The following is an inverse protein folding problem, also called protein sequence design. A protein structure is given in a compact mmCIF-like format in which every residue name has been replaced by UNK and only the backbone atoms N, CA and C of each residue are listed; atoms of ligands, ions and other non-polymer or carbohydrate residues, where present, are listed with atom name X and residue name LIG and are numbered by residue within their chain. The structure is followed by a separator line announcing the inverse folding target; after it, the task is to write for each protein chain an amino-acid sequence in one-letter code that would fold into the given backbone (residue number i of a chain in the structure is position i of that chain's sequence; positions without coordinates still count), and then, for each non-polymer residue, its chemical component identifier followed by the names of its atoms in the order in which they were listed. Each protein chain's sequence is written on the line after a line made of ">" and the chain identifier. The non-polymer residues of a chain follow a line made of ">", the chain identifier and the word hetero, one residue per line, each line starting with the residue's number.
data_IF_388957280450
#
_entry.id   IF_388957280450
#
_cell.length_a   1.000
_cell.length_b   1.000
_cell.length_c   1.000
_cell.angle_alpha   90.00
_cell.angle_beta   90.00
_cell.angle_gamma   90.00
#
_symmetry.space_group_name_H-M   'P 1'
#
loop_
_entity.id
_entity.type
_entity.pdbx_description
1 polymer ?
#
# COMPACT_ATOMS: atom_id res chain seq x y z
N UNK A 1 3.49 76.73 -38.36
CA UNK A 1 2.41 75.76 -37.45
C UNK A 1 2.50 74.68 -36.87
N UNK A 2 2.89 73.68 -35.70
CA UNK A 2 3.38 72.63 -35.25
C UNK A 2 2.02 71.89 -35.52
N UNK A 3 2.02 70.28 -36.12
CA UNK A 3 1.43 69.37 -35.76
C UNK A 3 2.45 68.14 -35.73
N UNK A 4 2.51 67.48 -34.70
CA UNK A 4 3.13 66.16 -34.27
C UNK A 4 2.14 65.27 -34.52
N UNK A 5 2.83 64.09 -35.61
CA UNK A 5 2.12 62.82 -35.65
C UNK A 5 2.21 62.39 -33.84
N UNK A 6 1.63 61.90 -33.33
CA UNK A 6 1.05 60.44 -32.04
C UNK A 6 0.96 58.97 -32.92
N UNK A 7 2.14 58.27 -32.60
CA UNK A 7 1.97 57.23 -33.38
C UNK A 7 1.43 56.40 -31.65
N UNK A 8 0.03 56.13 -32.01
CA UNK A 8 -0.14 54.90 -31.17
C UNK A 8 0.08 53.67 -31.20
N UNK A 9 1.04 53.11 -29.96
CA UNK A 9 1.29 51.54 -29.80
C UNK A 9 -0.12 50.95 -29.35
N UNK A 10 -0.83 50.51 -30.09
CA UNK A 10 -2.19 49.36 -29.90
C UNK A 10 -1.36 48.25 -29.26
N UNK A 11 -1.61 47.99 -28.01
CA UNK A 11 -0.86 46.66 -27.05
C UNK A 11 -2.19 45.97 -27.58
N UNK A 12 -1.98 45.03 -28.59
CA UNK A 12 -2.80 43.55 -28.82
C UNK A 12 -2.57 42.59 -27.75
N UNK A 13 -3.22 42.70 -26.38
CA UNK A 13 -2.96 41.35 -25.61
C UNK A 13 -3.66 40.20 -25.88
N UNK A 14 -3.06 38.97 -26.36
CA UNK A 14 -3.32 37.74 -26.53
C UNK A 14 -3.72 37.58 -25.01
N UNK A 15 -4.70 37.27 -25.10
CA UNK A 15 -5.69 36.60 -24.28
C UNK A 15 -5.16 34.71 -24.78
N UNK A 16 -4.03 34.19 -24.11
CA UNK A 16 -4.14 32.87 -24.04
C UNK A 16 -5.16 31.97 -23.13
N UNK A 17 -6.43 31.70 -24.04
CA UNK A 17 -7.12 30.89 -23.65
C UNK A 17 -6.55 29.78 -23.51
N UNK A 18 -5.54 28.70 -21.79
CA UNK A 18 -5.44 27.61 -22.28
C UNK A 18 -6.98 27.12 -21.45
N UNK A 19 -7.10 26.39 -22.93
CA UNK A 19 -8.31 25.02 -22.59
C UNK A 19 -7.56 24.43 -22.32
N UNK A 20 -8.12 23.96 -20.88
CA UNK A 20 -7.59 22.75 -20.14
C UNK A 20 -8.32 21.36 -20.27
N UNK A 21 -7.84 21.28 -21.33
CA UNK A 21 -8.04 19.68 -21.42
C UNK A 21 -8.57 18.70 -20.21
N UNK A 22 -9.41 18.51 -19.75
CA UNK A 22 -9.51 17.99 -18.82
C UNK A 22 -8.70 16.29 -19.05
N UNK A 23 -8.09 16.03 -17.92
CA UNK A 23 -7.65 14.53 -17.82
C UNK A 23 -8.69 13.80 -18.39
N UNK A 24 -9.01 12.52 -18.78
CA UNK A 24 -10.05 12.16 -18.30
C UNK A 24 -9.51 11.16 -16.97
N UNK A 25 -10.87 11.06 -16.21
CA UNK A 25 -10.59 10.58 -15.08
C UNK A 25 -10.13 9.11 -14.90
N UNK A 26 -9.08 8.62 -14.13
CA UNK A 26 -9.06 7.25 -13.94
C UNK A 26 -10.23 6.23 -13.41
N UNK A 27 -9.96 5.42 -14.62
CA UNK A 27 -11.25 4.11 -14.27
C UNK A 27 -10.71 3.76 -12.56
N UNK A 28 -11.91 3.46 -12.08
CA UNK A 28 -11.94 3.01 -10.71
C UNK A 28 -11.48 1.56 -10.61
N UNK A 29 -10.68 1.02 -9.59
CA UNK A 29 -10.17 -0.13 -9.21
C UNK A 29 -11.18 -1.15 -9.03
N UNK A 30 -11.20 -2.14 -9.22
CA UNK A 30 -11.76 -3.47 -9.23
C UNK A 30 -11.91 -3.62 -7.50
N UNK A 31 -12.66 -3.41 -7.10
CA UNK A 31 -13.47 -4.40 -5.70
C UNK A 31 -12.56 -5.26 -4.72
N UNK A 32 -11.91 -5.77 -4.20
CA UNK A 32 -11.56 -7.13 -3.92
C UNK A 32 -12.31 -7.88 -3.33
N UNK A 33 -13.57 -7.18 -2.54
CA UNK A 33 -14.36 -7.52 -1.48
C UNK A 33 -15.43 -6.95 -2.16
N UNK A 34 -16.07 -8.08 -3.12
CA UNK A 34 -17.08 -7.24 -3.43
C UNK A 34 -18.60 -8.07 -2.92
N UNK A 35 -18.50 -8.65 -1.35
CA UNK A 35 -19.70 -8.84 -1.26
C UNK A 35 -19.81 -8.88 0.71
N UNK A 36 -20.72 -8.92 0.93
CA UNK A 36 -20.60 -8.46 2.52
C UNK A 36 -19.58 -9.40 3.36
N UNK A 37 -18.06 -9.67 4.61
CA UNK A 37 -17.85 -10.36 4.92
C UNK A 37 -18.34 -10.81 6.01
N UNK A 38 -18.93 -12.00 5.98
CA UNK A 38 -19.80 -12.47 7.09
C UNK A 38 -19.01 -12.67 8.55
N UNK A 39 -18.36 -11.98 9.28
CA UNK A 39 -17.59 -12.24 10.65
C UNK A 39 -18.28 -11.67 11.71
N UNK A 40 -19.27 -12.41 12.41
CA UNK A 40 -19.77 -11.53 13.54
C UNK A 40 -19.18 -11.17 14.62
N UNK A 41 -17.81 -10.42 14.52
CA UNK A 41 -17.02 -10.33 15.55
C UNK A 41 -16.45 -9.02 14.99
N UNK A 42 -16.43 -8.77 13.63
CA UNK A 42 -16.04 -7.24 12.79
C UNK A 42 -17.37 -6.49 13.22
N UNK A 43 -17.21 -4.76 12.67
CA UNK A 43 -17.69 -4.15 13.52
C UNK A 43 -17.73 -3.27 12.34
N UNK A 44 -19.20 -3.17 11.96
CA UNK A 44 -19.45 -2.00 10.30
C UNK A 44 -19.65 -0.46 10.82
N UNK A 45 -19.73 0.21 9.79
CA UNK A 45 -20.06 1.60 10.06
C UNK A 45 -21.36 2.16 10.14
N UNK A 46 -22.08 2.05 9.39
CA UNK A 46 -23.45 1.74 9.23
C UNK A 46 -24.39 1.98 10.65
N UNK A 47 -23.66 0.83 11.23
CA UNK A 47 -24.29 0.60 13.03
C UNK A 47 -23.93 1.36 13.66
N UNK A 48 -22.79 2.75 12.97
CA UNK A 48 -22.74 4.20 14.38
C UNK A 48 -23.31 5.46 13.54
N UNK A 49 -23.89 5.25 12.28
CA UNK A 49 -24.73 6.22 11.77
C UNK A 49 -23.91 7.25 10.52
N UNK A 50 -23.16 6.21 9.80
CA UNK A 50 -21.99 6.76 8.98
C UNK A 50 -23.28 6.40 7.74
N UNK A 51 -23.43 7.16 7.29
CA UNK A 51 -24.55 7.62 5.86
C UNK A 51 -24.05 6.90 4.10
N UNK A 52 -22.58 7.39 4.43
CA UNK A 52 -21.82 6.70 2.53
C UNK A 52 -22.59 7.76 1.90
N UNK A 53 -23.16 8.66 1.84
CA UNK A 53 -23.83 9.37 0.97
C UNK A 53 -22.98 10.69 -0.07
N UNK A 54 -21.23 10.68 0.46
CA UNK A 54 -20.89 11.53 0.39
C UNK A 54 -21.06 13.25 0.39
N UNK A 55 -22.17 13.50 0.93
CA UNK A 55 -22.77 14.95 1.49
C UNK A 55 -22.64 14.88 3.17
N UNK A 56 -22.81 13.70 4.09
CA UNK A 56 -22.96 13.77 5.35
C UNK A 56 -21.66 14.07 5.34
N UNK A 57 -21.21 14.54 6.89
CA UNK A 57 -19.33 14.38 7.26
C UNK A 57 -20.18 12.93 8.53
N UNK A 58 -18.99 11.74 7.77
CA UNK A 58 -19.12 10.72 8.26
C UNK A 58 -18.12 10.18 9.24
N UNK A 59 -16.78 11.18 9.57
CA UNK A 59 -15.32 11.26 10.01
C UNK A 59 -16.14 10.73 11.76
N UNK A 60 -17.58 11.29 12.38
CA UNK A 60 -17.64 11.07 14.16
C UNK A 60 -17.99 9.51 14.20
N UNK A 61 -19.17 9.12 13.26
CA UNK A 61 -19.54 7.92 13.30
C UNK A 61 -18.38 6.84 12.72
N UNK A 62 -17.44 6.74 11.73
CA UNK A 62 -16.65 6.10 11.68
C UNK A 62 -15.63 6.02 12.47
N UNK A 63 -15.28 7.25 13.58
CA UNK A 63 -14.15 7.32 14.25
C UNK A 63 -15.04 6.37 15.52
N UNK A 64 -16.22 6.71 15.85
CA UNK A 64 -16.78 5.83 17.06
C UNK A 64 -16.98 4.21 16.82
N UNK A 65 -16.97 3.55 15.33
CA UNK A 65 -16.51 2.00 14.94
C UNK A 65 -15.34 1.75 15.34
N UNK A 66 -14.37 2.82 15.11
CA UNK A 66 -12.89 1.96 15.13
C UNK A 66 -12.86 2.50 16.97
N UNK A 67 -13.58 3.30 17.83
CA UNK A 67 -13.42 3.57 18.85
C UNK A 67 -13.81 2.34 20.06
N UNK A 68 -15.26 1.83 19.19
CA UNK A 68 -15.86 0.37 19.32
C UNK A 68 -15.28 -0.60 19.57
N UNK A 69 -14.38 -0.81 18.31
CA UNK A 69 -13.72 -2.16 18.18
C UNK A 69 -12.33 -2.19 19.43
N UNK A 70 -11.85 -1.01 19.49
CA UNK A 70 -10.66 -0.84 20.92
C UNK A 70 -10.89 -0.93 21.63
N UNK A 71 -12.36 -0.54 22.42
CA UNK A 71 -13.19 -0.88 23.86
C UNK A 71 -13.19 -2.44 23.66
N UNK A 72 -13.92 -2.83 22.91
CA UNK A 72 -14.46 -4.10 22.98
C UNK A 72 -12.91 -5.42 23.23
N UNK A 73 -12.13 -5.12 22.23
CA UNK A 73 -11.02 -5.94 22.24
C UNK A 73 -9.54 -5.61 22.09
N UNK A 74 -9.34 -4.59 21.95
CA UNK A 74 -8.49 -3.60 21.53
C UNK A 74 -7.78 -3.82 20.36
N UNK A 75 -8.38 -4.98 19.38
CA UNK A 75 -8.16 -5.01 18.16
C UNK A 75 -9.00 -5.88 17.42
N UNK A 76 -9.34 -5.17 16.18
CA UNK A 76 -10.13 -6.26 15.89
C UNK A 76 -10.62 -5.40 13.94
N UNK A 77 -11.49 -5.89 13.09
CA UNK A 77 -12.16 -5.34 12.12
C UNK A 77 -13.24 -4.74 12.08
N UNK A 78 -13.19 -3.24 11.11
CA UNK A 78 -14.20 -2.53 10.85
C UNK A 78 -14.35 -2.19 9.62
N UNK A 79 -15.79 -2.75 9.13
CA UNK A 79 -16.10 -2.54 8.15
C UNK A 79 -16.43 -1.70 7.27
N UNK A 80 -16.45 -1.54 6.05
CA UNK A 80 -16.80 -0.20 5.16
C UNK A 80 -17.53 -0.44 4.41
N UNK A 81 -18.88 -0.54 4.24
CA UNK A 81 -19.82 -1.14 3.09
C UNK A 81 -19.76 0.17 1.93
N UNK A 82 -19.64 -0.28 0.70
CA UNK A 82 -20.07 0.54 -0.34
C UNK A 82 -20.57 1.68 0.01
N UNK A 83 -19.71 2.52 -0.38
CA UNK A 83 -20.47 4.56 -0.13
C UNK A 83 -19.08 5.48 -0.48
N UNK A 84 -19.48 6.18 -0.58
CA UNK A 84 -18.84 7.81 -0.06
C UNK A 84 -18.98 8.67 0.92
N UNK A 85 -17.77 7.98 1.77
CA UNK A 85 -18.16 8.74 3.25
C UNK A 85 -17.45 10.02 3.61
N UNK A 86 -17.98 11.45 3.22
CA UNK A 86 -17.43 12.41 3.30
C UNK A 86 -16.50 12.86 5.02
N UNK A 87 -15.47 12.96 4.91
CA UNK A 87 -14.84 12.99 6.54
C UNK A 87 -14.12 14.58 6.30
N UNK A 88 -14.26 15.52 7.39
CA UNK A 88 -13.47 16.53 7.77
C UNK A 88 -12.42 16.66 8.61
N UNK A 89 -12.54 15.62 9.02
CA UNK A 89 -11.13 15.60 10.19
C UNK A 89 -10.08 13.80 10.14
N UNK A 90 -9.25 14.06 10.99
CA UNK A 90 -8.49 13.16 10.89
C UNK A 90 -8.84 11.74 11.75
N UNK A 91 -9.11 10.27 10.76
CA UNK A 91 -9.75 9.01 11.56
C UNK A 91 -8.08 9.00 12.27
N UNK A 92 -8.29 8.95 12.81
CA UNK A 92 -7.27 7.69 14.10
C UNK A 92 -7.60 6.30 13.81
N UNK A 93 -6.53 5.33 13.72
CA UNK A 93 -7.11 3.90 13.68
C UNK A 93 -5.73 3.89 14.57
N UNK A 94 -6.49 2.97 15.58
CA UNK A 94 -5.73 2.60 16.62
C UNK A 94 -4.94 1.21 16.23
N UNK A 95 -3.95 0.56 16.99
CA UNK A 95 -2.93 -0.73 17.14
C UNK A 95 -4.07 -1.64 16.99
N UNK A 96 -3.70 -2.53 15.78
CA UNK A 96 -4.14 -3.89 15.78
C UNK A 96 -5.80 -4.47 14.98
N UNK A 97 -6.26 -2.46 14.65
CA UNK A 97 -7.63 -2.19 13.85
C UNK A 97 -7.26 -2.41 12.56
N UNK A 98 -7.99 -3.19 11.47
CA UNK A 98 -8.16 -3.33 10.45
C UNK A 98 -9.24 -2.74 10.12
N UNK A 99 -9.18 -1.78 9.02
CA UNK A 99 -10.19 -1.06 8.06
C UNK A 99 -10.77 -1.84 6.83
N UNK A 100 -11.32 -2.77 6.55
CA UNK A 100 -11.48 -3.63 5.44
C UNK A 100 -13.45 -2.75 4.56
N UNK A 101 -12.56 -2.62 3.46
CA UNK A 101 -14.03 -1.86 2.32
C UNK A 101 -14.79 -3.26 1.96
N UNK A 102 -15.50 -3.21 1.24
CA UNK A 102 -16.33 -4.12 0.15
C UNK A 102 -17.80 -3.53 -0.07
N UNK A 103 -18.08 -4.29 -1.13
CA UNK A 103 -19.30 -4.05 -2.19
C UNK A 103 -18.83 -4.25 -3.68
N UNK A 104 -19.77 -4.23 -4.28
CA UNK A 104 -19.44 -3.99 -5.82
C UNK A 104 -18.25 -3.01 -6.27
N UNK A 105 -18.80 -1.50 -5.75
CA UNK A 105 -17.60 -0.90 -5.97
C UNK A 105 -16.97 -0.48 -4.55
N UNK A 106 -15.62 0.19 -4.10
CA UNK A 106 -14.69 0.07 -3.25
C UNK A 106 -15.50 1.16 -2.42
N UNK A 107 -15.82 1.37 -1.12
CA UNK A 107 -15.94 2.09 -0.31
C UNK A 107 -14.96 3.61 -0.66
N UNK A 108 -15.14 5.05 -0.78
CA UNK A 108 -14.19 5.94 -1.09
C UNK A 108 -13.94 6.76 0.15
N UNK A 109 -13.10 7.41 1.05
CA UNK A 109 -12.82 8.29 1.94
C UNK A 109 -12.90 9.62 1.08
N UNK A 110 -13.62 10.33 1.39
CA UNK A 110 -13.55 11.89 0.80
C UNK A 110 -13.27 12.93 1.53
N UNK A 111 -12.07 14.03 1.28
CA UNK A 111 -11.89 14.56 1.81
C UNK A 111 -11.97 16.18 0.69
N UNK A 112 -13.76 17.02 1.07
CA UNK A 112 -14.13 17.64 0.32
C UNK A 112 -13.09 19.07 -0.16
N UNK A 113 -13.78 19.59 -1.30
CA UNK A 113 -12.73 20.59 -1.65
C UNK A 113 -12.54 22.00 -0.32
N UNK A 114 -11.54 22.73 -0.48
CA UNK A 114 -11.21 23.71 0.51
C UNK A 114 -11.76 23.25 2.14
N UNK A 115 -11.35 22.25 2.17
CA UNK A 115 -11.45 21.67 3.61
C UNK A 115 -11.11 22.30 4.98
N UNK A 116 -11.34 22.77 6.16
CA UNK A 116 -10.59 23.42 6.82
C UNK A 116 -9.57 22.72 7.83
N UNK A 117 -8.35 23.29 7.69
CA UNK A 117 -7.45 22.65 8.41
C UNK A 117 -6.38 22.19 7.49
N UNK A 118 -6.60 21.82 6.01
CA UNK A 118 -5.79 20.91 5.25
C UNK A 118 -5.08 22.51 3.84
N UNK A 119 -5.19 23.50 4.45
CA UNK A 119 -4.82 24.31 3.69
C UNK A 119 -3.15 24.16 3.64
N UNK A 120 -2.41 24.54 4.89
CA UNK A 120 -1.50 25.26 4.89
C UNK A 120 -0.21 24.34 6.13
N UNK A 121 -0.89 23.50 7.02
CA UNK A 121 -0.41 22.58 7.75
C UNK A 121 0.23 21.65 7.49
N UNK A 122 1.54 21.18 7.69
CA UNK A 122 1.77 19.94 7.36
C UNK A 122 1.55 18.90 8.40
N UNK A 123 1.68 16.94 7.90
CA UNK A 123 0.71 16.61 8.75
C UNK A 123 -0.52 16.41 9.40
N UNK A 124 -1.16 17.11 7.78
CA UNK A 124 -2.80 16.82 7.71
C UNK A 124 -3.25 15.56 7.17
N UNK A 125 -3.67 14.21 7.81
CA UNK A 125 -4.17 13.22 7.18
C UNK A 125 -5.50 12.87 7.16
N UNK A 126 -5.88 11.98 6.71
CA UNK A 126 -7.14 11.88 6.45
C UNK A 126 -7.38 10.82 7.27
N UNK A 127 -6.32 9.23 7.22
CA UNK A 127 -6.38 8.57 7.98
C UNK A 127 -4.99 8.42 8.70
N UNK A 128 -4.75 8.27 9.97
CA UNK A 128 -3.74 8.19 10.88
C UNK A 128 -3.65 7.04 11.72
N UNK A 129 -2.81 5.83 11.00
CA UNK A 129 -2.27 4.64 11.97
C UNK A 129 -1.50 5.32 13.16
N UNK A 130 -2.06 4.91 14.69
CA UNK A 130 -1.77 5.02 15.98
C UNK A 130 -0.82 4.32 16.34
N UNK A 131 -0.47 4.58 17.69
CA UNK A 131 -0.36 3.36 18.63
C UNK A 131 -1.57 3.01 19.38
N UNK A 132 -1.72 3.03 20.73
CA UNK A 132 -2.71 2.86 21.57
C UNK A 132 -3.56 4.11 21.85
N UNK A 133 -5.07 3.78 21.66
CA UNK A 133 -6.21 5.03 22.14
C UNK A 133 -5.68 5.78 23.51
N UNK A 134 -5.51 6.85 23.51
CA UNK A 134 -4.80 7.24 24.51
C UNK A 134 -5.74 7.53 25.76
N UNK A 135 -5.58 7.51 26.88
CA UNK A 135 -6.29 8.19 28.07
C UNK A 135 -7.03 9.59 28.19
N UNK A 136 -8.54 9.56 28.08
CA UNK A 136 -8.61 11.00 27.88
C UNK A 136 -7.77 12.35 28.74
N UNK A 137 -7.79 13.15 27.84
CA UNK A 137 -6.83 14.13 28.14
C UNK A 137 -5.45 14.06 27.19
N UNK A 138 -5.01 12.71 26.88
CA UNK A 138 -3.74 12.42 27.09
C UNK A 138 -3.87 12.63 25.31
N UNK A 139 -2.00 13.27 24.72
CA UNK A 139 -1.85 13.69 23.23
C UNK A 139 -1.66 12.04 22.63
N UNK A 140 -2.93 12.04 21.36
CA UNK A 140 -2.69 10.74 20.25
C UNK A 140 -1.21 10.40 20.14
N UNK A 141 -0.52 9.16 20.23
CA UNK A 141 0.53 9.16 19.78
C UNK A 141 0.57 8.21 18.68
N UNK A 142 1.74 9.22 17.77
CA UNK A 142 2.33 8.09 16.77
C UNK A 142 2.67 6.76 16.37
N UNK A 143 2.22 6.09 15.53
CA UNK A 143 3.04 4.74 15.80
C UNK A 143 4.01 4.59 15.94
N UNK A 144 4.66 3.15 16.69
CA UNK A 144 6.09 3.06 17.08
C UNK A 144 6.16 1.39 16.37
N UNK A 145 7.13 1.06 16.48
CA UNK A 145 7.82 -0.59 16.41
C UNK A 145 7.33 -1.87 16.89
N UNK A 146 6.15 -1.31 18.16
CA UNK A 146 5.25 -1.87 18.69
C UNK A 146 3.67 -2.29 17.83
N UNK A 147 3.89 -1.27 16.98
CA UNK A 147 2.04 -1.16 16.15
C UNK A 147 2.57 -2.07 14.75
N UNK A 148 1.79 -3.43 15.24
CA UNK A 148 0.91 -4.28 14.42
C UNK A 148 0.05 -4.76 14.55
N UNK A 149 -0.13 -5.33 13.13
CA UNK A 149 -1.37 -5.92 13.04
C UNK A 149 -2.68 -5.06 12.47
N UNK A 150 -2.31 -3.51 12.34
CA UNK A 150 -3.17 -2.54 11.88
C UNK A 150 -3.23 -2.48 10.00
N UNK A 151 -4.34 -2.50 9.47
CA UNK A 151 -4.40 -2.74 7.38
C UNK A 151 -5.90 -1.42 7.38
N UNK A 152 -5.88 -1.23 6.26
CA UNK A 152 -6.80 -0.42 5.45
C UNK A 152 -6.73 -1.22 4.33
N UNK A 153 -7.64 -2.00 3.90
CA UNK A 153 -7.92 -2.49 2.74
C UNK A 153 -8.61 -2.19 1.47
N UNK A 154 -8.92 -2.46 0.55
CA UNK A 154 -10.37 -2.04 -0.34
C UNK A 154 -10.86 -0.75 -0.07
N UNK A 155 -10.33 0.04 0.04
CA UNK A 155 -11.31 1.29 0.20
C UNK A 155 -10.05 2.77 -0.03
N UNK A 156 -10.72 2.95 -1.08
CA UNK A 156 -10.19 4.46 -1.30
C UNK A 156 -10.11 5.87 -1.09
N UNK A 157 -8.73 6.50 -1.18
CA UNK A 157 -9.18 7.78 -0.74
C UNK A 157 -9.37 9.21 -2.22
N UNK A 158 -10.08 10.05 -2.02
CA UNK A 158 -10.43 11.31 -2.37
C UNK A 158 -9.84 12.48 -1.90
N UNK A 159 -8.72 12.99 -2.15
CA UNK A 159 -8.47 14.52 -1.86
C UNK A 159 -9.12 15.54 -2.93
N UNK A 160 -10.29 16.41 -2.69
CA UNK A 160 -10.66 17.40 -3.60
C UNK A 160 -9.52 18.64 -3.50
N UNK A 161 -10.21 19.18 -4.38
CA UNK A 161 -9.17 20.35 -4.81
C UNK A 161 -9.17 21.66 -3.40
N UNK A 162 -7.75 22.52 -3.80
CA UNK A 162 -7.55 23.61 -2.11
C UNK A 162 -7.68 22.66 -0.79
N UNK A 163 -6.68 21.50 -0.97
CA UNK A 163 -6.22 21.22 0.33
C UNK A 163 -4.56 20.74 -0.24
N UNK A 164 -4.02 21.62 -0.53
CA UNK A 164 -2.70 21.06 -0.79
C UNK A 164 -1.54 20.85 0.31
N UNK A 165 -2.01 20.74 1.69
CA UNK A 165 -1.08 20.00 2.81
C UNK A 165 -1.96 18.96 2.83
N UNK A 166 -2.98 17.99 2.85
CA UNK A 166 -3.80 17.04 2.86
C UNK A 166 -2.76 15.66 2.37
N UNK A 167 -2.45 15.14 3.62
CA UNK A 167 -2.18 13.40 3.00
C UNK A 167 -3.33 12.25 3.45
N UNK A 168 -3.26 11.46 2.49
CA UNK A 168 -4.67 10.99 2.22
C UNK A 168 -4.18 9.52 3.60
N UNK A 169 -2.90 8.81 3.74
CA UNK A 169 -2.88 7.91 4.59
C UNK A 169 -1.52 8.00 5.51
N UNK A 170 -1.35 8.23 6.84
CA UNK A 170 0.09 8.11 7.17
C UNK A 170 0.28 6.51 7.92
N UNK A 171 1.00 5.79 7.25
CA UNK A 171 0.96 4.30 7.50
C UNK A 171 2.19 4.22 8.27
N UNK A 172 2.35 4.63 9.34
CA UNK A 172 3.56 4.62 10.07
C UNK A 172 3.35 3.67 10.49
N UNK A 173 3.76 1.94 10.38
CA UNK A 173 3.08 1.18 11.25
C UNK A 173 4.21 0.29 11.46
N UNK A 174 4.00 -1.13 12.32
CA UNK A 174 5.36 -2.27 12.29
C UNK A 174 4.77 -3.48 12.07
N UNK A 175 5.03 -4.23 11.66
CA UNK A 175 4.70 -5.81 11.00
C UNK A 175 3.34 -6.44 11.13
N UNK A 176 3.06 -7.28 9.91
CA UNK A 176 1.50 -7.56 9.88
C UNK A 176 0.68 -6.42 9.79
N UNK A 177 1.09 -5.40 8.83
CA UNK A 177 0.31 -4.39 8.93
C UNK A 177 0.77 -3.65 7.06
N UNK A 178 -0.49 -3.42 6.34
CA UNK A 178 -0.20 -3.01 5.11
C UNK A 178 -1.30 -2.01 4.66
N UNK A 179 -1.56 -1.90 3.46
CA UNK A 179 -2.61 -1.06 2.39
C UNK A 179 -2.87 -1.46 1.10
N UNK A 180 -3.98 -2.33 1.00
CA UNK A 180 -3.82 -3.29 -0.13
C UNK A 180 -4.87 -2.81 -0.66
N UNK A 181 -5.18 -2.91 -2.30
CA UNK A 181 -6.74 -3.09 -3.25
C UNK A 181 -7.35 -1.52 -3.22
N UNK A 182 -6.15 -0.32 -3.46
CA UNK A 182 -6.65 1.15 -2.69
C UNK A 182 -6.78 1.78 -4.14
N UNK A 183 -7.42 3.16 -4.22
CA UNK A 183 -6.88 3.69 -5.17
C UNK A 183 -6.56 5.33 -4.27
N UNK A 184 -5.82 5.90 -4.72
CA UNK A 184 -5.41 7.52 -4.22
C UNK A 184 -5.51 8.49 -5.09
N UNK A 185 -6.69 9.10 -5.29
CA UNK A 185 -6.90 10.21 -5.88
C UNK A 185 -6.47 11.69 -5.11
N UNK A 186 -5.39 11.72 -5.45
CA UNK A 186 -4.84 12.60 -4.50
C UNK A 186 -5.06 14.12 -5.17
N UNK A 187 -5.22 14.34 -6.17
CA UNK A 187 -5.58 15.95 -6.79
C UNK A 187 -4.78 17.40 -6.65
N UNK A 188 -4.75 17.61 -5.78
CA UNK A 188 -4.23 19.19 -5.52
C UNK A 188 -3.51 18.75 -4.04
N UNK A 189 -3.78 17.31 -3.42
CA UNK A 189 -3.26 17.09 -2.33
C UNK A 189 -1.55 17.02 -2.10
N UNK A 190 -0.81 17.05 -1.31
CA UNK A 190 0.54 16.58 -0.86
C UNK A 190 0.56 15.23 -1.21
N UNK A 191 0.39 14.25 -0.61
CA UNK A 191 0.98 12.67 -1.11
C UNK A 191 -0.68 11.92 -0.94
N UNK A 192 -0.27 10.95 -1.31
CA UNK A 192 -1.58 9.79 -1.33
C UNK A 192 -0.84 9.15 0.06
N UNK A 193 -0.28 8.24 0.55
CA UNK A 193 0.70 7.97 1.79
C UNK A 193 1.93 8.95 2.20
N UNK A 194 1.55 8.72 3.82
CA UNK A 194 3.02 9.42 4.21
C UNK A 194 3.84 8.31 5.27
N UNK A 195 5.27 8.07 5.05
CA UNK A 195 5.80 6.61 5.62
C UNK A 195 4.97 5.96 5.07
N UNK A 196 5.80 4.73 5.09
CA UNK A 196 5.85 3.60 4.61
C UNK A 196 6.02 2.61 6.29
N UNK A 197 4.98 1.50 6.38
CA UNK A 197 4.94 0.05 7.25
C UNK A 197 6.10 -0.59 6.64
N UNK A 198 5.36 -1.87 6.51
CA UNK A 198 6.06 -3.03 5.72
C UNK A 198 5.79 -3.25 4.36
N UNK A 199 4.24 -2.96 3.98
CA UNK A 199 3.77 -3.83 2.65
C UNK A 199 3.00 -2.45 2.24
N UNK A 200 2.84 -2.32 0.86
CA UNK A 200 2.15 -1.85 -0.41
C UNK A 200 1.88 -2.73 -1.21
N UNK A 201 0.17 -3.07 -1.36
CA UNK A 201 0.11 -4.10 -2.65
C UNK A 201 -1.29 -3.53 -3.55
N UNK A 202 -1.25 -3.72 -4.89
CA UNK A 202 -2.15 -3.78 -5.42
C UNK A 202 -2.87 -2.18 -5.37
N UNK A 203 -2.35 -0.80 -5.55
CA UNK A 203 -2.40 0.19 -5.15
C UNK A 203 -2.36 1.48 -6.42
N UNK A 204 -2.84 2.39 -6.58
CA UNK A 204 -2.93 3.38 -7.69
C UNK A 204 -3.02 4.31 -6.87
N UNK A 205 -1.80 5.49 -7.39
CA UNK A 205 -2.04 6.71 -7.24
C UNK A 205 -2.34 7.77 -8.13
N UNK A 206 -3.15 8.56 -8.19
CA UNK A 206 -2.60 9.84 -9.26
C UNK A 206 -3.42 11.02 -8.79
N UNK A 207 -1.96 11.85 -9.39
CA UNK A 207 -1.92 13.24 -9.34
C UNK A 207 -1.23 13.72 -7.79
N UNK A 208 -1.53 14.47 -7.49
CA UNK A 208 -0.47 14.98 -6.13
C UNK A 208 1.11 15.43 -5.97
N UNK A 209 1.45 16.34 -5.35
CA UNK A 209 2.73 16.14 -5.28
C UNK A 209 3.66 15.05 -5.45
N UNK A 210 3.21 14.17 -4.42
CA UNK A 210 3.80 12.62 -4.53
C UNK A 210 2.94 11.88 -4.29
N UNK A 211 3.39 10.63 -4.68
CA UNK A 211 2.26 9.48 -4.85
C UNK A 211 2.95 8.95 -2.85
N UNK A 212 4.13 8.80 -2.74
CA UNK A 212 4.84 8.37 -1.39
C UNK A 212 5.46 9.39 -1.28
N UNK A 213 5.64 9.71 0.18
CA UNK A 213 6.62 10.40 0.89
C UNK A 213 6.74 9.51 1.97
N UNK A 214 8.48 9.01 2.25
CA UNK A 214 8.61 7.70 3.23
C UNK A 214 9.99 8.27 3.47
N UNK A 215 10.31 8.17 5.08
CA UNK A 215 11.58 8.04 5.57
C UNK A 215 12.00 6.36 6.06
N UNK A 216 12.58 6.01 6.47
CA UNK A 216 13.32 4.38 7.56
C UNK A 216 11.74 4.18 8.16
N UNK A 217 11.21 2.97 8.25
CA UNK A 217 10.44 2.44 8.17
C UNK A 217 10.13 2.24 9.97
N UNK A 218 9.46 2.17 10.80
CA UNK A 218 9.81 1.48 11.95
C UNK A 218 9.93 0.03 12.45
N UNK A 219 10.22 -0.81 12.46
CA UNK A 219 11.91 -0.32 13.21
C UNK A 219 12.60 -0.37 12.44
N UNK A 220 12.62 0.25 11.11
CA UNK A 220 13.59 0.29 10.14
C UNK A 220 13.98 -1.03 9.49
N UNK A 221 12.41 -1.74 9.63
CA UNK A 221 12.55 -3.13 8.35
C UNK A 221 12.55 -2.30 7.18
N UNK A 222 12.99 -3.71 6.07
CA UNK A 222 12.35 -3.42 4.55
C UNK A 222 11.09 -2.75 4.30
N UNK A 223 10.37 -2.31 3.23
CA UNK A 223 9.27 -2.08 2.89
C UNK A 223 9.22 -3.02 1.54
N UNK A 224 7.98 -3.58 1.65
CA UNK A 224 7.97 -4.71 0.08
C UNK A 224 6.62 -3.33 -1.22
N UNK A 225 6.49 -3.56 -1.82
CA UNK A 225 5.67 -2.56 -2.33
C UNK A 225 5.35 -3.35 -4.03
N UNK A 226 4.27 -4.08 -4.34
CA UNK A 226 4.35 -4.95 -5.27
C UNK A 226 2.62 -4.45 -6.03
N UNK A 227 2.86 -4.52 -7.50
CA UNK A 227 1.76 -4.45 -8.69
C UNK A 227 1.35 -3.30 -8.23
N UNK A 228 1.81 -2.15 -7.85
CA UNK A 228 1.53 -0.55 -8.06
C UNK A 228 1.56 0.53 -9.06
N UNK A 229 0.52 1.17 -8.97
CA UNK A 229 0.57 2.19 -10.29
C UNK A 229 0.74 3.57 -9.83
N UNK A 230 1.73 4.35 -10.40
CA UNK A 230 1.82 6.01 -10.19
C UNK A 230 1.30 6.91 -11.59
N UNK A 231 0.57 8.05 -11.41
CA UNK A 231 0.55 8.87 -12.15
C UNK A 231 0.41 10.14 -12.96
N UNK A 232 0.59 10.77 -13.06
CA UNK A 232 0.37 12.45 -12.84
C UNK A 232 0.58 13.35 -11.68
N UNK A 233 1.87 12.35 -10.83
CA UNK A 233 2.84 13.15 -9.55
C UNK A 233 3.33 14.63 -10.46
N UNK A 234 3.13 15.78 -9.60
CA UNK A 234 3.76 16.81 -10.09
C UNK A 234 5.45 16.98 -9.23
N UNK A 235 5.62 16.10 -8.55
CA UNK A 235 7.01 16.43 -8.48
C UNK A 235 7.44 14.92 -8.58
N UNK A 236 6.90 14.16 -7.68
CA UNK A 236 7.64 12.75 -7.76
C UNK A 236 6.74 11.37 -7.70
N UNK A 237 7.08 10.55 -8.50
CA UNK A 237 5.83 9.57 -7.46
C UNK A 237 6.34 9.18 -6.00
N UNK A 238 7.83 8.80 -5.92
CA UNK A 238 8.11 8.37 -4.90
C UNK A 238 9.32 9.45 -4.14
N UNK A 239 9.04 10.14 -2.74
CA UNK A 239 10.13 10.86 -2.03
C UNK A 239 10.50 10.16 -0.90
N UNK A 240 11.89 9.68 -0.83
CA UNK A 240 12.34 8.75 0.41
C UNK A 240 13.72 9.35 0.88
N UNK A 241 13.63 8.48 1.65
CA UNK A 241 15.31 8.36 2.71
C UNK A 241 14.95 7.15 3.82
N UNK A 242 16.49 6.26 3.56
CA UNK A 242 16.79 5.38 4.02
C UNK A 242 15.45 4.57 4.13
N UNK A 243 14.69 4.02 3.26
CA UNK A 243 13.13 3.08 3.49
C UNK A 243 13.20 1.69 3.13
N UNK A 244 14.39 1.57 2.67
CA UNK A 244 14.48 0.00 2.37
C UNK A 244 13.60 -0.56 1.33
N UNK A 245 13.41 -0.22 0.26
CA UNK A 245 12.16 -0.51 -0.66
C UNK A 245 12.80 -1.68 -1.67
N UNK A 246 11.88 -2.65 -1.61
CA UNK A 246 12.13 -3.80 -2.93
C UNK A 246 10.31 -3.10 -3.70
N UNK A 247 10.65 -2.62 -4.92
CA UNK A 247 9.47 -2.80 -5.67
C UNK A 247 9.38 -3.85 -6.85
N UNK A 248 8.63 -4.56 -6.81
CA UNK A 248 8.02 -5.45 -7.70
C UNK A 248 7.10 -5.31 -8.88
N UNK A 249 7.11 -5.39 -10.22
CA UNK A 249 5.95 -4.96 -10.78
C UNK A 249 5.23 -3.53 -11.02
N UNK A 250 6.13 -2.43 -10.39
CA UNK A 250 5.45 -0.87 -10.39
C UNK A 250 5.49 -0.27 -11.85
N UNK A 251 4.71 0.37 -11.84
CA UNK A 251 4.38 1.15 -12.85
C UNK A 251 4.53 2.89 -12.57
N UNK A 252 5.16 3.37 -13.14
CA UNK A 252 5.23 4.68 -12.95
C UNK A 252 4.87 5.57 -14.49
N UNK A 253 4.12 6.54 -14.34
CA UNK A 253 3.68 6.99 -15.85
C UNK A 253 3.49 8.75 -15.65
N UNK A 254 3.99 9.33 -16.64
CA UNK A 254 3.66 10.71 -16.80
C UNK A 254 4.22 11.64 -15.51
N UNK A 255 5.16 11.16 -14.94
CA UNK A 255 5.72 11.67 -13.21
C UNK A 255 7.26 12.44 -14.21
N UNK A 256 7.55 13.67 -13.40
CA UNK A 256 9.01 14.44 -13.26
C UNK A 256 9.92 12.93 -12.98
N UNK A 257 9.75 12.47 -12.17
CA UNK A 257 10.85 11.21 -11.15
C UNK A 257 9.96 10.65 -10.71
N UNK A 258 10.46 8.90 -11.14
CA UNK A 258 9.84 7.51 -10.03
C UNK A 258 10.39 7.82 -8.77
N UNK A 259 11.58 7.90 -8.50
CA UNK A 259 12.41 7.72 -7.30
C UNK A 259 13.26 9.07 -7.22
N UNK A 260 12.56 9.65 -6.19
CA UNK A 260 14.08 10.95 -5.58
C UNK A 260 14.05 10.73 -4.25
N UNK A 261 15.35 10.45 -4.14
CA UNK A 261 15.75 10.56 -2.74
C UNK A 261 16.31 11.95 -2.01
N UNK A 262 15.79 11.94 -1.02
CA UNK A 262 16.08 12.98 -0.91
C UNK A 262 17.77 13.82 -0.06
N UNK A 263 18.25 15.00 -0.13
CA UNK A 263 19.76 15.30 -0.75
C UNK A 263 20.22 15.07 0.81
N UNK A 264 21.61 14.28 0.79
CA UNK A 264 22.37 14.12 1.55
C UNK A 264 21.90 12.85 2.38
N UNK A 265 21.10 12.18 2.00
CA UNK A 265 20.64 11.04 2.54
C UNK A 265 20.82 9.59 1.68
N UNK A 266 20.88 8.63 1.89
CA UNK A 266 21.19 7.14 1.51
C UNK A 266 19.50 6.92 1.18
N UNK A 267 19.51 5.58 0.15
CA UNK A 267 18.26 5.05 0.31
C UNK A 267 18.79 3.64 -0.53
N UNK A 268 18.38 2.11 0.43
CA UNK A 268 18.69 1.01 -0.42
C UNK A 268 17.35 0.18 -1.20
N UNK A 269 17.24 0.69 -2.35
CA UNK A 269 16.40 0.38 -3.19
C UNK A 269 16.61 -1.08 -4.37
N UNK A 270 15.60 -2.02 -4.12
CA UNK A 270 15.37 -2.89 -5.06
C UNK A 270 13.76 -2.73 -5.86
N UNK A 271 14.31 -2.61 -7.19
CA UNK A 271 13.41 -2.80 -8.42
C UNK A 271 13.57 -3.98 -9.65
N UNK A 272 12.48 -4.59 -9.52
CA UNK A 272 12.33 -5.65 -10.03
C UNK A 272 10.76 -5.62 -11.05
N UNK A 273 11.10 -6.07 -12.41
CA UNK A 273 10.23 -6.20 -13.64
C UNK A 273 9.18 -4.97 -13.31
N UNK A 274 9.60 -4.12 -12.94
CA UNK A 274 8.88 -2.33 -13.39
C UNK A 274 9.13 -1.88 -14.47
N UNK A 275 8.22 -0.64 -14.56
CA UNK A 275 8.04 0.07 -15.57
C UNK A 275 8.53 1.66 -15.68
N UNK A 276 8.86 2.67 -16.37
CA UNK A 276 9.14 3.82 -16.60
C UNK A 276 8.30 4.54 -17.87
N UNK A 277 7.01 4.80 -17.81
CA UNK A 277 6.64 5.49 -18.89
C UNK A 277 6.32 6.96 -18.96
N UNK A 278 6.77 8.01 -20.07
CA UNK A 278 7.12 9.31 -20.43
C UNK A 278 7.80 9.77 -18.83
N UNK A 279 8.72 9.18 -17.85
CA UNK A 279 9.36 9.96 -17.24
C UNK A 279 9.94 11.25 -17.76
N UNK A 280 9.60 12.18 -17.57
CA UNK A 280 10.23 13.59 -18.23
C UNK A 280 11.63 14.36 -17.45
N UNK A 281 12.23 13.64 -16.38
CA UNK A 281 13.44 14.09 -15.85
C UNK A 281 14.31 12.62 -15.47
N UNK A 282 14.91 12.57 -14.66
CA UNK A 282 15.06 11.16 -14.36
C UNK A 282 14.29 10.34 -13.63
N UNK A 283 14.41 9.33 -13.92
CA UNK A 283 13.50 8.01 -13.41
C UNK A 283 14.01 7.50 -11.84
N UNK A 284 15.70 7.80 -11.71
CA UNK A 284 15.75 7.74 -10.29
C UNK A 284 16.85 8.48 -10.00
N UNK A 285 16.67 9.52 -8.60
CA UNK A 285 17.73 10.58 -8.04
C UNK A 285 18.02 9.66 -7.46
N UNK A 286 19.56 9.79 -7.06
CA UNK A 286 20.72 8.95 -6.36
C UNK A 286 21.11 10.28 -5.49
N UNK A 287 20.98 9.83 -3.94
CA UNK A 287 22.15 10.84 -2.95
C UNK A 287 23.23 10.02 -2.09
N UNK A 288 23.69 10.97 -1.51
CA UNK A 288 24.89 10.52 -0.86
C UNK A 288 25.66 9.36 -1.61
N UNK A 289 26.67 9.24 -2.99
CA UNK A 289 27.07 8.93 -3.72
C UNK A 289 28.17 7.63 -3.45
N UNK A 290 28.96 8.29 -2.42
CA UNK A 290 29.93 7.93 -2.35
C UNK A 290 30.36 7.18 -0.60
N UNK A 291 29.25 7.33 -0.20
CA UNK A 291 28.83 6.22 0.91
C UNK A 291 28.56 4.78 0.76
N UNK A 292 29.26 4.12 1.60
CA UNK A 292 28.62 2.39 1.84
C UNK A 292 27.64 1.68 1.56
N UNK A 293 26.32 2.98 2.18
CA UNK A 293 25.25 2.83 2.43
C UNK A 293 24.11 2.70 1.53
N UNK A 294 23.89 4.06 0.36
CA UNK A 294 23.10 3.64 -0.81
C UNK A 294 22.70 2.45 -1.52
N UNK A 295 22.27 1.86 -1.88
CA UNK A 295 22.09 0.48 -2.60
C UNK A 295 21.47 0.88 -3.58
N UNK A 296 21.36 0.75 -5.03
CA UNK A 296 20.41 0.32 -6.42
C UNK A 296 20.51 -0.61 -6.95
N UNK A 297 19.67 -1.36 -7.30
CA UNK A 297 19.47 -2.48 -7.73
C UNK A 297 18.16 -2.46 -8.76
N UNK A 298 18.42 -1.94 -10.44
CA UNK A 298 17.02 -2.47 -10.97
C UNK A 298 17.15 -3.66 -12.04
N UNK A 299 16.54 -4.46 -12.06
CA UNK A 299 16.49 -5.76 -12.53
C UNK A 299 14.80 -5.84 -13.51
N UNK A 300 15.43 -6.16 -15.10
CA UNK A 300 14.36 -5.96 -15.61
C UNK A 300 12.92 -4.81 -16.28
N UNK A 301 13.42 -3.62 -15.64
CA UNK A 301 13.09 -2.62 -15.64
C UNK A 301 13.15 -2.06 -17.24
N UNK A 302 11.83 -1.42 -17.54
CA UNK A 302 11.18 -1.22 -19.05
C UNK A 302 11.39 0.17 -18.67
N UNK A 303 11.75 1.09 -20.13
CA UNK A 303 11.56 2.63 -19.79
C UNK A 303 11.33 2.75 -21.06
N UNK A 304 10.31 3.80 -21.19
CA UNK A 304 9.65 4.26 -22.01
C UNK A 304 9.94 5.74 -22.32
N UNK A 305 10.26 6.32 -23.45
CA UNK A 305 10.33 7.90 -23.17
C UNK A 305 10.92 8.49 -22.19
N UNK A 306 11.68 7.69 -21.67
CA UNK A 306 12.81 8.26 -20.27
C UNK A 306 14.04 8.53 -20.87
N UNK A 307 14.31 9.51 -21.09
CA UNK A 307 15.41 9.94 -21.43
C UNK A 307 16.92 9.66 -20.32
N UNK A 308 16.69 9.72 -19.35
CA UNK A 308 17.34 9.66 -18.07
C UNK A 308 17.02 8.63 -17.31
N UNK A 309 17.70 7.77 -17.32
CA UNK A 309 17.19 6.60 -15.78
C UNK A 309 17.85 6.82 -14.63
N UNK A 310 18.84 7.40 -14.20
CA UNK A 310 19.66 7.82 -13.30
C UNK A 310 20.30 9.52 -13.42
N UNK A 311 20.05 10.02 -12.10
CA UNK A 311 21.10 11.08 -11.78
C UNK A 311 21.69 11.09 -10.79
N UNK A 312 23.01 11.55 -10.18
CA UNK A 312 23.60 11.43 -9.16
C UNK A 312 23.79 13.05 -8.52
N UNK A 313 23.52 13.17 -7.37
CA UNK A 313 22.99 14.48 -6.91
C UNK A 313 24.63 14.99 -6.83
N UNK A 314 25.27 14.35 -6.19
CA UNK A 314 26.65 15.22 -5.46
C UNK A 314 27.57 15.62 -7.05
N UNK A 315 27.63 14.12 -7.64
CA UNK A 315 28.68 14.50 -8.99
C UNK A 315 28.08 15.00 -9.95
N UNK A 316 26.78 15.16 -10.15
CA UNK A 316 26.23 15.76 -11.34
C UNK A 316 25.67 14.43 -12.52
N UNK A 317 26.70 13.29 -12.34
CA UNK A 317 26.61 12.35 -13.19
C UNK A 317 25.48 11.89 -13.38
N UNK A 318 24.94 11.51 -15.10
CA UNK A 318 23.29 10.85 -15.15
C UNK A 318 24.14 9.60 -16.21
N UNK A 319 23.24 8.45 -16.15
CA UNK A 319 22.78 7.60 -16.87
C UNK A 319 21.82 7.58 -17.72
N UNK A 320 22.05 7.66 -18.93
CA UNK A 320 21.34 8.19 -20.43
C UNK A 320 20.49 6.89 -20.74
N UNK A 321 19.33 6.93 -21.26
CA UNK A 321 18.57 5.87 -22.04
C UNK A 321 19.23 5.41 -23.43
N UNK A 322 19.52 4.57 -23.68
CA UNK A 322 19.88 4.15 -25.06
C UNK A 322 19.09 4.62 -26.33
N UNK A 323 17.84 4.70 -26.49
CA UNK A 323 16.85 4.65 -26.87
C UNK A 323 15.51 5.11 -26.77
N UNK A 324 14.40 5.33 -27.41
CA UNK A 324 12.79 5.63 -26.72
C UNK A 324 12.38 4.88 -26.04
N UNK A 325 12.80 3.35 -26.39
CA UNK A 325 12.19 2.32 -25.58
C UNK A 325 13.59 1.42 -25.47
N UNK A 326 13.73 0.75 -24.26
CA UNK A 326 14.61 0.13 -23.64
C UNK A 326 14.39 -0.73 -22.12
N UNK A 327 14.94 -1.93 -22.15
CA UNK A 327 15.45 -2.58 -20.89
C UNK A 327 16.59 -2.45 -20.23
N UNK A 328 16.50 -1.71 -19.08
CA UNK A 328 17.60 -2.02 -17.52
C UNK A 328 17.71 -3.75 -17.47
N UNK A 329 17.87 -4.24 -17.79
CA UNK A 329 18.64 -5.55 -17.57
C UNK A 329 18.94 -5.68 -16.25
N UNK A 330 20.02 -5.48 -16.06
CA UNK A 330 20.63 -4.72 -14.87
C UNK A 330 21.25 -3.39 -14.38
N UNK A 331 21.03 -2.57 -13.89
CA UNK A 331 21.77 -1.69 -13.03
C UNK A 331 21.58 -1.57 -11.77
N UNK A 332 22.98 -1.52 -11.13
CA UNK A 332 23.34 -1.54 -10.00
C UNK A 332 24.40 -0.31 -9.38
N UNK A 333 24.24 0.15 -7.90
CA UNK A 333 25.00 1.86 -7.99
C UNK A 333 25.11 1.01 -5.97
N UNK A 334 26.01 0.68 -5.56
CA UNK A 334 26.56 1.20 -4.03
C UNK A 334 28.18 0.13 -3.80
N UNK A 335 28.14 -0.37 -2.80
CA UNK A 335 29.48 -1.03 -2.27
C UNK A 335 29.26 -2.36 -2.74
N UNK A 336 30.35 -2.83 -3.47
CA UNK A 336 30.43 -4.18 -4.86
C UNK A 336 31.64 -4.73 -4.34
N UNK A 337 31.91 -5.84 -4.18
CA UNK A 337 32.89 -6.41 -4.34
C UNK A 337 32.80 -7.88 -4.86
N UNK A 338 33.65 -7.93 -6.10
CA UNK A 338 33.53 -8.64 -7.15
C UNK A 338 33.53 -10.18 -6.89
N UNK A 339 34.85 -10.55 -5.64
CA UNK A 339 34.95 -11.85 -5.44
C UNK A 339 35.30 -12.24 -4.05
N UNK A 340 35.62 -13.33 -3.00
CA UNK A 340 35.97 -13.20 -1.83
C UNK A 340 37.43 -12.64 -1.31
N UNK A 341 38.50 -12.09 -2.16
CA UNK A 341 39.27 -11.64 -2.26
C UNK A 341 39.56 -10.39 -2.81
N UNK A 342 38.68 -9.54 -3.41
CA UNK A 342 38.20 -8.31 -3.45
C UNK A 342 37.83 -7.01 -3.08
N UNK A 343 38.82 -6.56 -3.05
CA UNK A 343 39.06 -5.24 -2.58
C UNK A 343 37.33 -4.25 -2.67
N UNK A 344 36.42 -3.50 -1.50
CA UNK A 344 35.40 -3.40 -1.72
C UNK A 344 35.43 -1.75 -2.41
N UNK A 345 34.22 -1.61 -3.90
CA UNK A 345 34.33 -0.13 -4.16
C UNK A 345 33.18 0.16 -4.16
N UNK A 346 32.76 1.25 -4.46
CA UNK A 346 31.28 2.29 -4.48
C UNK A 346 31.67 2.63 -5.75
N UNK A 347 30.94 1.56 -6.59
CA UNK A 347 30.60 1.95 -8.34
C UNK A 347 29.05 1.81 -8.77
N UNK A 348 29.18 1.83 -10.32
CA UNK A 348 27.84 2.11 -10.92
C UNK A 348 28.39 1.43 -12.08
N UNK A 349 27.07 -0.19 -12.05
CA UNK A 349 27.58 -0.56 -13.63
C UNK A 349 26.04 -0.77 -13.97
N UNK A 350 25.68 -0.73 -14.96
CA UNK A 350 24.65 -1.21 -15.65
C UNK A 350 24.98 -2.01 -17.30
N UNK A 351 23.67 -2.99 -17.67
CA UNK A 351 23.09 -3.03 -18.93
C UNK A 351 22.07 -2.74 -19.72
N UNK A 352 21.96 -1.57 -20.61
CA UNK A 352 20.68 -1.14 -21.31
C UNK A 352 20.63 -1.71 -22.35
N UNK A 353 19.32 -2.16 -22.65
CA UNK A 353 19.49 -3.01 -24.17
C UNK A 353 18.05 -2.24 -24.89
N UNK A 354 18.13 -1.56 -26.27
CA UNK A 354 17.27 -0.80 -26.87
C UNK A 354 16.29 -1.87 -27.21
N UNK A 355 15.00 -1.68 -27.02
CA UNK A 355 13.99 -2.61 -27.82
C UNK A 355 13.28 -1.92 -28.92
N UNK A 356 12.67 -2.51 -29.63
CA UNK A 356 12.07 -2.08 -30.88
C UNK A 356 10.60 -1.87 -30.69
N UNK A 357 9.90 -2.58 -29.74
CA UNK A 357 8.71 -2.26 -29.03
C UNK A 357 8.33 -2.39 -27.50
N UNK A 358 7.54 -2.45 -27.19
CA UNK A 358 7.37 -2.06 -25.42
C UNK A 358 6.64 -3.16 -25.14
N UNK A 359 7.72 -4.65 -24.31
CA UNK A 359 6.79 -5.53 -24.16
C UNK A 359 5.72 -5.53 -23.13
N UNK A 360 4.85 -6.16 -22.73
CA UNK A 360 3.79 -6.38 -21.54
C UNK A 360 4.43 -6.21 -20.32
N UNK A 361 3.44 -5.79 -19.66
CA UNK A 361 4.21 -6.11 -18.10
C UNK A 361 3.99 -7.73 -17.56
N UNK A 362 5.44 -8.06 -17.14
CA UNK A 362 4.80 -9.01 -16.51
C UNK A 362 3.38 -9.28 -15.57
N UNK A 363 2.81 -10.61 -15.74
CA UNK A 363 1.60 -10.82 -15.26
C UNK A 363 2.15 -10.60 -13.43
N UNK A 364 1.34 -11.25 -12.26
CA UNK A 364 1.56 -11.24 -11.37
C UNK A 364 1.39 -12.36 -11.20
N UNK A 365 2.22 -12.59 -9.77
CA UNK A 365 2.55 -14.02 -9.38
C UNK A 365 1.82 -14.23 -8.02
N UNK A 366 1.15 -13.15 -7.99
CA UNK A 366 0.31 -13.52 -6.59
C UNK A 366 -1.16 -14.40 -6.99
N UNK A 367 -1.34 -15.57 -6.12
CA UNK A 367 -2.19 -16.04 -6.55
C UNK A 367 -3.88 -15.39 -6.20
N UNK A 368 -4.54 -15.48 -6.99
CA UNK A 368 -5.71 -14.23 -6.59
C UNK A 368 -6.73 -15.34 -5.88
N UNK A 369 -7.74 -14.87 -4.99
CA UNK A 369 -8.62 -15.23 -4.00
C UNK A 369 -9.68 -15.84 -4.75
N UNK A 370 -10.03 -17.17 -4.75
CA UNK A 370 -11.42 -17.58 -5.17
C UNK A 370 -12.46 -16.97 -5.20
N UNK A 371 -13.31 -16.71 -5.96
CA UNK A 371 -14.78 -15.48 -6.06
C UNK A 371 -15.28 -15.94 -4.47
N UNK A 372 -15.72 -14.87 -3.99
CA UNK A 372 -16.04 -14.67 -2.26
C UNK A 372 -16.78 -15.41 -2.44
N UNK A 373 -18.23 -15.76 -3.60
CA UNK A 373 -19.78 -16.44 -3.62
C UNK A 373 -19.17 -17.23 -2.84
N UNK A 374 -17.79 -18.38 -3.41
CA UNK A 374 -17.55 -19.87 -3.13
C UNK A 374 -17.10 -20.10 -1.49
N UNK A 375 -16.97 -18.84 -0.76
CA UNK A 375 -16.67 -18.96 0.46
C UNK A 375 -17.44 -19.95 1.45
N UNK A 376 -17.44 -20.82 2.41
CA UNK A 376 -18.21 -21.12 3.24
C UNK A 376 -17.23 -21.07 4.44
N UNK A 377 -18.28 -21.02 5.72
CA UNK A 377 -17.41 -20.41 6.86
C UNK A 377 -17.24 -21.52 7.40
N UNK A 378 -16.15 -21.83 8.21
CA UNK A 378 -15.65 -23.25 8.74
C UNK A 378 -17.14 -23.64 10.35
N UNK A 379 -17.54 -22.53 10.68
CA UNK A 379 -18.57 -22.46 11.75
C UNK A 379 -19.96 -23.36 11.17
N UNK A 380 -20.17 -23.37 9.57
CA UNK A 380 -21.48 -24.19 9.36
C UNK A 380 -20.66 -25.38 9.46
N UNK A 381 -19.79 -25.90 9.50
CA UNK A 381 -19.65 -27.51 10.15
C UNK A 381 -19.56 -27.76 11.80
N UNK A 382 -19.67 -27.43 12.13
CA UNK A 382 -19.42 -26.88 14.10
C UNK A 382 -18.26 -26.46 14.49
N UNK A 383 -17.42 -25.39 13.90
CA UNK A 383 -15.94 -24.72 14.94
C UNK A 383 -16.25 -24.36 15.37
N UNK A 384 -16.29 -24.36 16.56
CA UNK A 384 -16.48 -23.29 17.83
C UNK A 384 -15.69 -22.00 17.54
N UNK A 385 -14.40 -22.01 17.59
CA UNK A 385 -13.39 -21.07 17.42
C UNK A 385 -13.19 -20.20 18.67
N UNK A 386 -13.72 -20.77 19.68
CA UNK A 386 -14.16 -20.38 21.40
C UNK A 386 -12.55 -20.17 22.11
N UNK A 387 -11.51 -20.78 21.43
CA UNK A 387 -10.09 -21.53 21.98
C UNK A 387 -10.27 -22.48 23.22
N UNK A 388 -11.06 -23.53 23.56
CA UNK A 388 -11.42 -24.28 24.14
C UNK A 388 -11.99 -25.58 23.63
N UNK A 389 -13.50 -25.65 23.13
CA UNK A 389 -13.45 -26.52 21.91
C UNK A 389 -12.52 -27.15 21.24
N UNK A 390 -12.71 -28.75 21.28
CA UNK A 390 -11.97 -29.38 19.95
C UNK A 390 -12.56 -28.94 18.42
N UNK A 391 -11.89 -28.14 17.78
CA UNK A 391 -12.38 -27.66 16.56
C UNK A 391 -11.72 -28.72 15.16
N UNK A 392 -11.06 -29.78 15.66
CA UNK A 392 -10.29 -30.63 14.43
C UNK A 392 -11.23 -31.37 13.73
N UNK A 393 -11.84 -31.85 14.44
CA UNK A 393 -13.36 -32.63 13.48
C UNK A 393 -13.85 -32.10 12.39
N UNK A 394 -14.30 -30.72 12.67
CA UNK A 394 -15.27 -30.00 12.16
C UNK A 394 -14.34 -29.17 10.98
N UNK A 395 -12.87 -28.79 11.69
CA UNK A 395 -11.90 -27.91 10.75
C UNK A 395 -11.92 -29.37 9.11
N UNK A 396 -11.68 -30.45 10.05
CA UNK A 396 -11.00 -31.93 8.84
C UNK A 396 -12.22 -31.94 7.82
N UNK A 397 -13.71 -32.25 8.38
CA UNK A 397 -14.67 -32.12 7.51
C UNK A 397 -14.51 -30.64 6.57
N UNK A 398 -14.84 -29.75 7.21
CA UNK A 398 -14.55 -28.31 6.53
C UNK A 398 -13.51 -28.35 4.87
N UNK A 399 -12.25 -28.96 5.41
CA UNK A 399 -11.25 -29.28 3.91
C UNK A 399 -11.70 -30.38 3.19
N UNK A 400 -12.66 -31.72 4.15
CA UNK A 400 -13.33 -32.89 3.31
C UNK A 400 -13.90 -32.40 2.74
N UNK A 401 -14.77 -31.47 2.21
CA UNK A 401 -16.13 -31.40 1.57
C UNK A 401 -15.64 -30.18 0.34
N UNK A 402 -14.76 -28.63 0.99
CA UNK A 402 -14.88 -27.16 0.29
C UNK A 402 -13.57 -27.45 0.15
N UNK A 403 -13.23 -26.49 -1.18
CA UNK A 403 -12.00 -25.76 -1.28
C UNK A 403 -11.91 -24.80 -1.19
N UNK A 404 -12.61 -23.80 -0.67
CA UNK A 404 -12.40 -22.43 0.42
C UNK A 404 -13.36 -22.00 1.24
N UNK A 405 -12.54 -21.77 2.59
CA UNK A 405 -12.88 -22.21 3.62
C UNK A 405 -12.66 -20.66 4.51
N UNK A 406 -13.57 -19.69 4.85
CA UNK A 406 -13.75 -18.88 5.33
C UNK A 406 -13.32 -18.96 6.72
N UNK A 407 -12.93 -18.27 7.82
CA UNK A 407 -12.08 -18.42 9.13
C UNK A 407 -12.51 -16.76 9.12
N UNK A 408 -13.83 -17.24 9.92
CA UNK A 408 -14.46 -15.82 10.98
C UNK A 408 -13.79 -15.61 12.48
N UNK A 409 -13.30 -14.03 12.80
CA UNK A 409 -12.91 -14.32 14.10
C UNK A 409 -13.21 -15.58 15.31
N UNK A 410 -11.76 -15.99 16.02
CA UNK A 410 -12.17 -16.78 16.89
C UNK A 410 -10.41 -17.48 16.71
N UNK A 411 -10.45 -18.43 17.96
CA UNK A 411 -9.24 -19.17 18.12
C UNK A 411 -9.27 -20.74 18.03
N UNK A 412 -9.75 -21.18 17.17
CA UNK A 412 -10.08 -22.73 16.57
C UNK A 412 -8.59 -23.67 17.15
N UNK A 413 -9.03 -24.10 18.24
CA UNK A 413 -8.28 -25.43 18.96
C UNK A 413 -8.60 -26.49 18.06
N UNK A 414 -6.99 -27.33 18.23
CA UNK A 414 -7.14 -28.41 17.34
C UNK A 414 -6.06 -29.44 18.21
N UNK A 415 -6.36 -30.62 18.58
CA UNK A 415 -5.55 -31.64 18.97
C UNK A 415 -5.14 -32.39 18.10
N UNK A 416 -5.49 -32.79 16.83
CA UNK A 416 -4.20 -33.06 15.85
C UNK A 416 -4.16 -32.69 14.68
N UNK A 417 -3.49 -33.15 13.89
CA UNK A 417 -2.82 -32.28 12.56
C UNK A 417 -4.03 -32.30 11.56
N UNK A 418 -4.23 -30.54 10.70
CA UNK A 418 -5.08 -30.57 9.85
C UNK A 418 -4.43 -30.31 8.69
N UNK A 419 -4.56 -31.82 7.62
CA UNK A 419 -4.45 -32.34 6.49
C UNK A 419 -4.85 -31.55 5.46
N UNK A 420 -4.08 -30.49 4.79
CA UNK A 420 -4.61 -29.96 3.48
C UNK A 420 -5.29 -30.20 2.49
N UNK A 421 -6.22 -30.42 1.52
CA UNK A 421 -6.55 -30.85 -0.04
C UNK A 421 -5.51 -30.00 -0.85
N UNK A 422 -4.88 -30.35 -2.11
CA UNK A 422 -3.93 -29.71 -2.90
C UNK A 422 -4.22 -28.63 -3.02
N UNK A 423 -5.76 -28.23 -2.99
CA UNK A 423 -5.97 -26.63 -3.42
C UNK A 423 -6.88 -26.12 -2.26
N UNK A 424 -6.61 -26.68 -1.05
CA UNK A 424 -7.66 -25.90 0.13
C UNK A 424 -7.20 -24.18 -0.21
N UNK A 425 -7.74 -23.19 0.28
CA UNK A 425 -7.85 -21.88 0.49
C UNK A 425 -8.36 -21.83 2.00
N UNK A 426 -7.52 -20.90 2.36
CA UNK A 426 -8.67 -20.38 4.12
C UNK A 426 -8.07 -19.06 4.34
N UNK A 427 -8.98 -18.45 4.28
CA UNK A 427 -8.82 -17.06 4.63
C UNK A 427 -9.54 -16.61 5.99
N UNK A 428 -8.49 -15.39 6.78
CA UNK A 428 -9.08 -15.00 7.94
C UNK A 428 -8.87 -13.07 7.36
N UNK A 429 -9.51 -12.20 7.94
CA UNK A 429 -9.64 -11.05 7.95
C UNK A 429 -8.62 -10.69 8.54
N UNK A 430 -7.84 -11.09 10.03
CA UNK A 430 -7.02 -10.30 10.70
C UNK A 430 -6.02 -11.55 11.60
N UNK A 431 -4.93 -11.45 11.53
CA UNK A 431 -4.08 -13.06 12.14
C UNK A 431 -3.88 -13.21 13.57
N UNK A 432 -4.19 -11.47 14.33
CA UNK A 432 -4.63 -11.49 15.50
C UNK A 432 -6.08 -11.98 16.16
N UNK A 433 -6.92 -11.57 15.37
CA UNK A 433 -8.48 -12.17 15.47
C UNK A 433 -9.07 -13.54 15.07
N UNK A 434 -8.27 -14.47 13.79
CA UNK A 434 -8.52 -15.88 13.66
C UNK A 434 -7.18 -16.31 13.75
N UNK A 435 -7.28 -17.26 14.45
CA UNK A 435 -6.15 -18.41 14.81
C UNK A 435 -6.59 -19.28 14.86
N UNK A 436 -5.56 -20.01 14.30
CA UNK A 436 -5.22 -21.91 14.98
C UNK A 436 -4.50 -22.17 15.74
N UNK A 437 -5.06 -22.57 17.23
CA UNK A 437 -4.47 -22.94 18.47
C UNK A 437 -4.15 -23.77 19.12
N UNK A 438 -2.70 -24.52 19.07
CA UNK A 438 -2.89 -25.33 19.61
C UNK A 438 -2.50 -25.49 21.43
N UNK A 439 -2.98 -26.05 22.49
CA UNK A 439 -2.70 -26.13 23.54
C UNK A 439 -1.58 -26.83 24.17
N UNK A 440 -1.29 -26.35 25.55
CA UNK A 440 -0.24 -26.95 26.08
C UNK A 440 -0.28 -28.32 26.32
N UNK A 441 0.83 -29.00 26.29
CA UNK A 441 0.60 -31.07 26.40
C UNK A 441 -0.73 -31.44 25.71
N UNK A 442 -0.62 -30.76 24.48
CA UNK A 442 -1.68 -31.56 23.65
C UNK A 442 -1.18 -32.90 23.06
N UNK A 443 -1.73 -33.96 23.40
CA UNK A 443 -0.91 -35.31 23.22
C UNK A 443 -0.56 -35.87 22.18
N UNK A 444 -1.27 -35.44 20.91
CA UNK A 444 -0.74 -35.78 19.66
C UNK A 444 0.56 -34.65 19.20
N UNK A 445 1.06 -33.89 19.79
CA UNK A 445 2.91 -33.01 19.81
C UNK A 445 3.38 -32.62 20.84
N UNK A 446 3.17 -33.75 21.65
CA UNK A 446 3.94 -34.28 22.59
C UNK A 446 5.42 -35.75 22.55
N UNK A 447 6.16 -35.46 23.16
CA UNK A 447 7.24 -36.65 22.56
C UNK A 447 8.31 -36.27 22.23
N UNK A 448 9.16 -37.17 22.12
CA UNK A 448 10.47 -37.70 21.16
C UNK A 448 10.40 -37.88 19.65
N UNK A 449 9.02 -38.52 19.20
CA UNK A 449 8.95 -39.13 17.90
C UNK A 449 9.44 -38.47 16.51
N UNK A 450 9.74 -37.17 17.09
CA UNK A 450 10.15 -36.17 15.63
C UNK A 450 8.92 -35.13 15.94
N UNK A 451 8.92 -33.69 15.34
CA UNK A 451 8.00 -32.50 15.16
C UNK A 451 6.64 -33.20 14.32
N UNK A 452 5.71 -32.72 14.25
CA UNK A 452 4.42 -33.24 13.66
C UNK A 452 3.83 -31.70 13.33
N UNK A 453 3.36 -31.73 12.49
CA UNK A 453 2.99 -30.23 11.78
C UNK A 453 1.35 -29.73 12.09
N UNK A 454 0.96 -29.02 12.92
CA UNK A 454 -0.11 -28.09 13.29
C UNK A 454 -0.91 -28.63 11.58
N UNK A 455 -0.69 -28.24 10.80
CA UNK A 455 -1.32 -27.57 9.57
C UNK A 455 -0.25 -28.14 8.45
N UNK A 456 -0.72 -29.25 7.75
CA UNK A 456 -0.10 -29.75 6.47
C UNK A 456 -0.57 -29.73 5.12
N UNK A 457 0.16 -28.92 4.13
CA UNK A 457 -0.50 -28.52 2.74
C UNK A 457 0.85 -29.94 2.25
N UNK A 458 -0.21 -30.27 0.91
CA UNK A 458 0.57 -31.97 0.50
C UNK A 458 1.68 -31.10 -0.27
N UNK A 459 2.30 -31.93 -1.09
CA UNK A 459 3.84 -31.81 -1.67
C UNK A 459 2.82 -31.37 -3.59
N UNK A 460 3.01 -30.09 -3.73
CA UNK A 460 2.92 -29.88 -4.79
C UNK A 460 1.38 -28.95 -5.20
N UNK A 461 1.19 -29.41 -3.67
CA UNK A 461 -0.35 -28.30 -3.54
C UNK A 461 -0.21 -26.57 -3.98
N UNK A 462 -1.18 -25.82 -4.15
CA UNK A 462 -1.34 -24.74 -4.65
C UNK A 462 -2.10 -23.84 -3.31
N UNK A 463 -1.95 -24.38 -2.18
CA UNK A 463 -2.58 -23.80 -1.14
C UNK A 463 -2.80 -22.16 -0.57
N UNK A 464 -3.23 -21.69 -0.60
CA UNK A 464 -3.59 -20.34 -0.12
C UNK A 464 -4.07 -20.37 1.13
N UNK A 465 -3.30 -20.29 2.35
CA UNK A 465 -3.50 -20.15 3.68
C UNK A 465 -2.99 -18.31 4.39
#
# INVERSE_FOLDING_TARGET
>A
MNRRLQIGWLLVTVILVRSSLAQPQPTNGRSFYTLPLNDPSAVSVDSFGALGDGAADDAAAIQAAIDHVNERSRFGVVLIPEGRYRITETLYVWKGIRLIGFGTDRPTLVLGPNTPGFQDEEGRYMVHFVSDRPRAGRPIRDANPGTFYSAMSNVDIEIGDGNPAAIGVRSHFAQHSFLAHMDFRIGSGRAGVEKVGNEIDDCRFFGGDYGIITTKPSPSWPFLMIDTYFEGQRVAAIRTEEAGMTLVRNRFRDVPTAVMVNPDRAEELMMIDSRFESVSGPAVVVSDEYNARPQFNLINVVAVDTPVLARFRRSGKTVEGPSRTYRVEDFTHGLQIDDLDGSPRIHTSHRLIPLESVPSMPPTDIAALPSQDTWVSVKDFGASGDGETDDTAALREAVATHRTLFFPAGRYRVSDTILLKPETVMIGLSPITTQIVLHDRTPAFEGHSGPRPLLETPSGGTNIV
#
